data_IF_981746951407
#
_entry.id   IF_981746951407
#
_cell.length_a   1.000
_cell.length_b   1.000
_cell.length_c   1.000
_cell.angle_alpha   90.00
_cell.angle_beta   90.00
_cell.angle_gamma   90.00
#
_symmetry.space_group_name_H-M   'P 1'
#
loop_
_entity.id
_entity.type
_entity.pdbx_description
1 polymer ?
#
# COMPACT_ATOMS: atom_id res chain seq x y z
N UNK A 1 -11.54 -13.74 -9.59
CA UNK A 1 -12.76 -13.29 -9.24
C UNK A 1 -12.62 -11.08 -9.05
N UNK A 2 -13.65 -10.73 -9.74
CA UNK A 2 -13.78 -9.02 -10.11
C UNK A 2 -14.76 -8.12 -9.47
N UNK A 3 -15.10 -7.12 -8.41
CA UNK A 3 -15.92 -6.97 -7.76
C UNK A 3 -15.76 -5.52 -8.67
N UNK A 4 -17.47 -4.97 -8.52
CA UNK A 4 -17.55 -3.37 -8.35
C UNK A 4 -18.19 -3.17 -6.85
N UNK A 5 -16.66 -2.13 -6.54
CA UNK A 5 -17.03 -1.35 -4.89
C UNK A 5 -18.33 -0.06 -5.17
N UNK A 6 -19.42 0.03 -5.61
CA UNK A 6 -19.57 1.30 -6.37
C UNK A 6 -19.14 2.01 -7.47
N UNK A 7 -18.41 2.48 -7.38
CA UNK A 7 -17.69 2.88 -8.95
C UNK A 7 -16.52 2.93 -9.30
N UNK A 8 -16.03 2.14 -8.07
CA UNK A 8 -14.46 0.99 -7.89
C UNK A 8 -14.16 -0.34 -8.62
N UNK A 9 -13.42 -0.76 -9.30
CA UNK A 9 -13.35 -1.89 -10.08
C UNK A 9 -11.96 -2.86 -8.81
N UNK A 10 -12.46 -3.69 -8.41
CA UNK A 10 -11.10 -4.36 -6.94
C UNK A 10 -11.72 -5.64 -7.41
N UNK A 11 -9.88 -6.16 -7.65
CA UNK A 11 -9.58 -7.09 -8.36
C UNK A 11 -9.40 -8.32 -6.79
N UNK A 12 -10.30 -9.28 -6.50
CA UNK A 12 -10.15 -10.27 -5.09
C UNK A 12 -8.95 -11.25 -5.51
N UNK A 13 -7.47 -11.26 -4.69
CA UNK A 13 -6.70 -12.39 -4.70
C UNK A 13 -7.14 -13.32 -3.68
N UNK A 14 -7.49 -14.26 -3.91
CA UNK A 14 -8.01 -15.12 -3.03
C UNK A 14 -7.36 -16.60 -2.80
N UNK A 15 -6.06 -16.78 -3.74
CA UNK A 15 -4.74 -17.78 -2.93
C UNK A 15 -3.07 -17.69 -2.85
N UNK A 16 -2.83 -18.42 -2.38
CA UNK A 16 -1.63 -17.86 -1.66
C UNK A 16 -0.45 -18.01 -2.81
N UNK A 17 -0.62 -18.74 -3.98
CA UNK A 17 0.18 -18.80 -5.24
C UNK A 17 0.31 -17.21 -6.17
N UNK A 18 -1.22 -16.80 -5.99
CA UNK A 18 -1.32 -15.19 -6.57
C UNK A 18 -1.19 -14.01 -5.93
N UNK A 19 -0.99 -14.45 -4.31
CA UNK A 19 -0.30 -13.39 -3.55
C UNK A 19 0.68 -13.35 -3.52
N UNK A 20 2.02 -14.18 -3.76
CA UNK A 20 3.35 -14.55 -3.70
C UNK A 20 3.26 -14.10 -5.38
N UNK A 21 2.67 -13.80 -5.98
CA UNK A 21 2.95 -13.49 -7.34
C UNK A 21 3.08 -12.14 -7.42
N UNK A 22 1.56 -11.09 -6.84
CA UNK A 22 1.62 -9.75 -6.94
C UNK A 22 2.46 -8.99 -5.40
N UNK A 23 2.57 -10.08 -4.84
CA UNK A 23 2.66 -9.26 -3.20
C UNK A 23 4.62 -9.46 -3.13
N UNK A 24 5.37 -10.41 -4.04
CA UNK A 24 6.27 -10.41 -4.18
C UNK A 24 7.36 -10.67 -5.13
N UNK A 25 6.73 -11.00 -6.29
CA UNK A 25 7.36 -11.14 -7.97
C UNK A 25 6.81 -9.84 -8.41
N UNK A 26 5.72 -9.14 -8.56
CA UNK A 26 5.25 -7.88 -9.30
C UNK A 26 5.25 -6.98 -8.06
N UNK A 27 5.90 -7.15 -6.82
CA UNK A 27 5.76 -6.19 -5.58
C UNK A 27 5.72 -4.56 -5.98
N UNK A 28 6.41 -4.25 -6.82
CA UNK A 28 7.09 -3.08 -7.33
C UNK A 28 5.75 -2.30 -7.60
N UNK A 29 4.87 -2.74 -8.58
CA UNK A 29 4.05 -2.58 -9.16
C UNK A 29 2.96 -2.50 -8.30
N UNK A 30 2.53 -3.16 -7.88
CA UNK A 30 1.40 -3.74 -6.98
C UNK A 30 1.39 -2.59 -5.29
N UNK A 31 2.98 -1.88 -5.30
CA UNK A 31 2.96 -1.14 -3.91
C UNK A 31 2.90 0.16 -3.59
N UNK A 32 1.90 0.40 -4.74
CA UNK A 32 0.98 1.39 -4.66
C UNK A 32 -0.48 1.39 -3.66
N UNK A 33 -0.92 1.94 -3.51
CA UNK A 33 -2.32 2.10 -2.54
C UNK A 33 -3.38 2.93 -3.14
N UNK A 34 -4.32 2.37 -3.19
CA UNK A 34 -5.49 3.05 -3.07
C UNK A 34 -5.66 4.44 -1.76
N UNK A 35 -5.96 5.97 -2.41
CA UNK A 35 -6.54 6.85 -1.12
C UNK A 35 -7.96 6.95 -1.03
N UNK A 36 -8.07 6.24 0.12
CA UNK A 36 -9.57 6.93 0.52
C UNK A 36 -9.79 8.51 0.37
N UNK A 37 -11.35 8.98 0.52
CA UNK A 37 -11.16 10.36 0.66
C UNK A 37 -11.05 10.90 2.01
N UNK A 38 -11.44 9.81 2.92
CA UNK A 38 -10.76 10.79 4.68
C UNK A 38 -9.56 10.65 4.74
N UNK A 39 -8.65 10.04 3.73
CA UNK A 39 -7.30 10.18 4.07
C UNK A 39 -6.73 11.44 3.54
N UNK A 40 -7.49 12.65 2.74
CA UNK A 40 -7.59 13.58 1.82
C UNK A 40 -7.40 14.68 3.15
N UNK A 41 -8.05 14.36 4.45
CA UNK A 41 -8.18 15.21 5.43
C UNK A 41 -6.82 15.72 6.07
N UNK A 42 -6.39 16.75 5.49
CA UNK A 42 -4.98 17.66 6.20
C UNK A 42 -3.87 16.69 5.45
N UNK A 43 -4.26 16.40 4.21
CA UNK A 43 -3.30 16.00 3.19
C UNK A 43 -2.71 14.59 3.67
N UNK A 44 -3.11 13.62 4.85
CA UNK A 44 -2.46 12.65 5.49
C UNK A 44 -1.76 11.60 4.48
N UNK A 45 -2.58 11.52 3.43
CA UNK A 45 -2.01 10.56 2.57
C UNK A 45 -0.69 10.75 1.96
N UNK A 46 -0.10 11.92 2.29
CA UNK A 46 1.29 12.49 1.60
C UNK A 46 2.28 12.42 2.54
N UNK A 47 1.85 11.92 3.56
CA UNK A 47 2.81 11.94 4.81
C UNK A 47 2.85 10.90 5.23
N UNK A 48 2.06 10.05 5.54
CA UNK A 48 1.76 8.98 6.37
C UNK A 48 2.44 7.89 5.31
N UNK A 49 3.12 6.70 6.49
CA UNK A 49 4.33 5.48 6.19
C UNK A 49 3.50 4.53 5.62
N UNK A 50 1.81 4.70 5.78
CA UNK A 50 1.06 3.36 5.47
C UNK A 50 0.21 4.01 4.21
N UNK A 51 0.45 4.69 3.41
CA UNK A 51 -0.32 5.15 2.35
C UNK A 51 0.34 6.12 1.19
N UNK A 52 1.88 6.26 1.71
CA UNK A 52 2.82 7.20 0.77
C UNK A 52 3.18 6.32 -0.02
N UNK A 53 3.41 6.39 -1.44
CA UNK A 53 4.02 5.57 -2.53
C UNK A 53 5.68 5.09 -2.22
N UNK A 54 5.91 4.12 -2.88
CA UNK A 54 7.42 3.59 -2.71
C UNK A 54 8.18 5.01 -2.97
N UNK A 55 8.75 5.48 -2.59
CA UNK A 55 9.40 6.24 -2.51
C UNK A 55 10.49 6.90 -1.86
N UNK A 56 11.70 7.19 -2.12
CA UNK A 56 13.05 7.71 -0.74
C UNK A 56 12.37 8.29 0.42
N UNK A 57 11.69 8.97 0.49
CA UNK A 57 10.66 9.48 1.42
C UNK A 57 9.98 8.31 2.52
N UNK A 58 9.46 7.49 1.62
CA UNK A 58 8.63 6.33 2.59
C UNK A 58 9.88 4.78 3.06
N UNK A 59 10.63 5.17 2.22
CA UNK A 59 11.73 4.14 2.62
C UNK A 59 12.69 4.62 3.86
N UNK A 60 13.03 5.84 3.98
CA UNK A 60 13.32 6.21 5.03
C UNK A 60 12.63 6.25 6.68
N UNK A 61 11.42 6.54 5.81
CA UNK A 61 10.52 6.31 7.16
C UNK A 61 10.50 4.64 7.58
N UNK A 62 10.31 4.30 6.61
CA UNK A 62 9.98 2.80 7.17
C UNK A 62 11.14 2.55 8.10
N UNK A 63 12.49 2.70 7.77
CA UNK A 63 13.70 2.17 8.04
C UNK A 63 14.05 2.84 9.66
N UNK A 64 13.29 4.29 10.27
CA UNK A 64 13.17 4.77 11.54
C UNK A 64 12.14 3.55 11.87
N UNK A 65 10.98 3.65 11.27
CA UNK A 65 10.24 2.94 12.33
C UNK A 65 10.68 1.10 12.89
N UNK A 66 10.90 0.74 11.72
CA UNK A 66 11.50 -0.84 12.32
C UNK A 66 13.04 -0.47 13.01
N UNK A 67 13.44 0.34 13.27
CA UNK A 67 14.53 0.57 14.40
C UNK A 67 13.88 0.89 15.91
N UNK A 68 13.04 1.74 15.22
CA UNK A 68 12.56 2.33 16.67
C UNK A 68 11.61 1.25 17.37
N UNK A 69 10.82 0.50 16.65
CA UNK A 69 9.82 -0.11 16.81
C UNK A 69 10.34 -1.83 17.45
N UNK A 70 11.05 -1.86 16.76
CA UNK A 70 12.16 -3.43 17.27
C UNK A 70 12.98 -2.91 18.23
N UNK A 71 13.54 -2.29 18.44
CA UNK A 71 14.49 -2.03 20.05
C UNK A 71 13.80 -2.44 21.23
#
# INVERSE_FOLDING_TARGET
>A
MSLKLGQITTVVISSSTIAKQVLKTQDQAFSSRFVPNALQAHNHYKFSVAWLPVCPQWRTLRRIMIYLLYQ
#
